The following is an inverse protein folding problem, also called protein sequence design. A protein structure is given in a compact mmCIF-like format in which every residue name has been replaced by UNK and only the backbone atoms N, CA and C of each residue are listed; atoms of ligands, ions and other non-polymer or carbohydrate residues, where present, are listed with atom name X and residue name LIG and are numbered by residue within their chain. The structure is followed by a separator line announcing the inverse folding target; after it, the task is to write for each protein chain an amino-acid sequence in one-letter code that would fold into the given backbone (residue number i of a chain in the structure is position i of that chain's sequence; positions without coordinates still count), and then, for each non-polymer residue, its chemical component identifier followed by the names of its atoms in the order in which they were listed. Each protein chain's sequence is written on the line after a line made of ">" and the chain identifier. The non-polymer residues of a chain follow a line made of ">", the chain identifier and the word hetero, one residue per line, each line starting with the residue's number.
data_IF_023860927264
#
_entry.id   IF_023860927264
#
_cell.length_a   1.000
_cell.length_b   1.000
_cell.length_c   1.000
_cell.angle_alpha   90.00
_cell.angle_beta   90.00
_cell.angle_gamma   90.00
#
_symmetry.space_group_name_H-M   'P 1'
#
loop_
_entity.id
_entity.type
_entity.pdbx_description
1 polymer ?
#
# COMPACT_ATOMS: atom_id res chain seq x y z
N UNK A 1 12.13 22.42 -12.25
CA UNK A 1 11.17 21.34 -13.11
C UNK A 1 11.12 20.80 -12.90
N UNK A 2 9.90 19.94 -12.99
CA UNK A 2 9.79 18.86 -13.22
C UNK A 2 9.46 17.98 -15.08
N UNK A 3 9.67 17.17 -15.43
CA UNK A 3 9.16 16.82 -16.74
C UNK A 3 8.45 15.61 -16.83
N UNK A 4 7.46 15.56 -17.53
CA UNK A 4 6.36 14.37 -16.96
C UNK A 4 6.75 13.26 -18.47
N UNK A 5 7.38 12.12 -17.65
CA UNK A 5 8.18 10.77 -18.47
C UNK A 5 7.15 9.49 -18.43
N UNK A 6 5.89 9.70 -17.54
CA UNK A 6 4.90 8.83 -18.01
C UNK A 6 4.91 7.70 -18.81
N UNK A 7 4.85 8.69 -19.98
CA UNK A 7 4.60 8.06 -21.59
C UNK A 7 5.64 7.09 -21.63
N UNK A 8 6.76 7.42 -21.45
CA UNK A 8 8.45 7.16 -22.24
C UNK A 8 8.63 5.72 -21.32
N UNK A 9 8.07 5.75 -19.77
CA UNK A 9 8.23 4.26 -19.02
C UNK A 9 6.73 3.32 -19.02
N UNK A 10 6.17 3.64 -20.28
CA UNK A 10 4.53 2.86 -20.29
C UNK A 10 3.86 3.21 -19.29
N UNK A 11 4.02 4.42 -18.22
CA UNK A 11 3.05 4.41 -17.07
C UNK A 11 1.68 5.53 -16.95
N UNK A 12 1.82 5.86 -18.18
CA UNK A 12 0.63 6.83 -18.81
C UNK A 12 -0.69 6.06 -18.55
N UNK A 13 -1.42 5.23 -18.53
CA UNK A 13 -3.10 5.12 -17.96
C UNK A 13 -3.88 5.86 -18.46
N UNK A 14 -3.79 6.88 -19.75
CA UNK A 14 -4.20 7.87 -19.61
C UNK A 14 -5.74 7.89 -20.20
N UNK A 15 -6.27 6.26 -19.95
CA UNK A 15 -8.13 6.30 -19.68
C UNK A 15 -8.66 5.79 -18.54
N UNK A 16 -7.66 5.95 -17.87
CA UNK A 16 -8.36 5.83 -15.99
C UNK A 16 -8.62 6.56 -15.32
N UNK A 17 -9.36 6.84 -14.38
CA UNK A 17 -9.20 7.47 -13.29
C UNK A 17 -8.88 7.59 -11.89
N UNK A 18 -7.40 8.14 -11.95
CA UNK A 18 -6.60 7.75 -10.84
C UNK A 18 -6.98 8.29 -9.18
N UNK A 19 -7.08 7.58 -8.15
CA UNK A 19 -7.07 8.15 -7.34
C UNK A 19 -6.31 8.23 -6.01
N UNK A 20 -5.07 6.99 -5.47
CA UNK A 20 -4.48 6.73 -4.93
C UNK A 20 -3.39 5.66 -5.26
N UNK A 21 -2.21 5.85 -5.27
CA UNK A 21 -0.87 5.75 -5.72
C UNK A 21 -0.37 4.93 -4.23
N UNK A 22 0.86 4.08 -4.27
CA UNK A 22 1.29 3.29 -3.09
C UNK A 22 2.50 2.89 -3.94
N UNK A 23 3.60 2.89 -2.57
CA UNK A 23 4.67 1.80 -3.46
C UNK A 23 4.80 0.60 -2.74
N UNK A 24 5.23 -0.34 -3.44
CA UNK A 24 5.75 -1.71 -2.80
C UNK A 24 6.82 -2.43 -3.23
N UNK A 25 7.64 -3.12 -2.31
CA UNK A 25 8.71 -4.03 -3.18
C UNK A 25 8.00 -5.74 -3.61
N UNK A 26 6.70 -5.40 -4.43
CA UNK A 26 6.12 -6.53 -4.64
C UNK A 26 6.27 -7.82 -5.24
N UNK A 27 7.83 -7.96 -5.57
CA UNK A 27 8.81 -9.49 -5.77
C UNK A 27 9.81 -9.17 -4.82
N UNK A 28 10.18 -8.15 -3.90
CA UNK A 28 11.12 -8.39 -2.50
C UNK A 28 12.29 -8.64 -2.76
N UNK A 29 12.90 -7.41 -4.45
CA UNK A 29 14.23 -7.68 -5.19
C UNK A 29 14.60 -6.51 -4.35
N UNK A 30 14.15 -5.74 -3.73
CA UNK A 30 14.72 -4.74 -2.68
C UNK A 30 15.08 -3.07 -3.68
N UNK A 31 13.98 -3.35 -4.85
CA UNK A 31 13.45 -2.33 -5.40
C UNK A 31 11.76 -2.10 -5.46
N UNK A 32 11.30 -0.80 -5.26
CA UNK A 32 9.71 -0.24 -5.37
C UNK A 32 8.83 -0.40 -6.45
N UNK A 33 7.89 -0.86 -6.43
CA UNK A 33 7.16 -1.29 -7.69
C UNK A 33 5.82 -0.04 -7.15
N UNK A 34 5.30 -0.10 -8.08
CA UNK A 34 3.64 1.19 -8.20
C UNK A 34 2.45 0.45 -8.15
N UNK A 35 1.52 0.86 -7.34
CA UNK A 35 0.20 0.82 -7.13
C UNK A 35 -0.94 1.58 -7.31
N UNK A 36 -1.61 1.00 -8.05
CA UNK A 36 -2.29 2.42 -8.41
C UNK A 36 -3.96 1.96 -8.81
N UNK A 37 -5.02 2.94 -7.86
CA UNK A 37 -6.28 2.79 -7.08
C UNK A 37 -7.28 3.71 -8.30
N UNK A 38 -7.79 3.13 -9.24
CA UNK A 38 -8.65 3.82 -10.10
C UNK A 38 -9.89 3.82 -10.22
N UNK A 39 -10.92 5.16 -10.18
CA UNK A 39 -12.08 5.47 -9.97
C UNK A 39 -12.89 4.53 -10.66
N UNK A 40 -13.83 3.85 -10.69
CA UNK A 40 -14.57 2.53 -11.48
C UNK A 40 -13.88 2.10 -13.07
N UNK A 41 -12.00 2.15 -12.81
CA UNK A 41 -11.67 1.15 -13.74
C UNK A 41 -10.53 0.41 -13.38
N UNK A 42 -9.66 -0.33 -14.31
CA UNK A 42 -8.96 -1.39 -13.42
C UNK A 42 -8.15 -0.89 -12.80
N UNK A 43 -7.82 -1.70 -11.62
CA UNK A 43 -6.74 -0.95 -11.01
C UNK A 43 -5.33 -1.43 -11.40
N UNK A 44 -3.88 -0.83 -10.98
CA UNK A 44 -2.96 -1.40 -11.24
C UNK A 44 -1.72 -1.84 -10.37
N UNK A 45 -0.75 -3.11 -10.82
CA UNK A 45 0.28 -3.14 -10.03
C UNK A 45 1.71 -2.81 -10.93
N UNK A 46 2.12 -1.89 -11.14
CA UNK A 46 3.20 -1.51 -12.29
C UNK A 46 4.54 -2.12 -11.59
N UNK A 47 4.99 -2.92 -12.20
CA UNK A 47 6.33 -3.29 -12.32
C UNK A 47 7.43 -3.16 -13.06
N UNK A 48 8.60 -2.47 -12.70
CA UNK A 48 9.68 -1.77 -13.78
C UNK A 48 10.74 -3.06 -13.68
N UNK A 49 10.24 -3.81 -15.18
CA UNK A 49 11.48 -4.44 -16.23
C UNK A 49 11.62 -4.09 -17.80
N UNK A 50 13.26 -4.18 -17.84
CA UNK A 50 14.00 -3.44 -18.65
C UNK A 50 13.81 -1.47 -19.21
N UNK A 51 13.16 -0.58 -17.95
CA UNK A 51 13.17 -0.11 -18.79
C UNK A 51 11.57 0.23 -18.74
N UNK A 52 10.69 -0.71 -18.97
CA UNK A 52 9.51 0.16 -19.08
C UNK A 52 8.63 -0.65 -17.69
N UNK A 53 7.37 -0.15 -17.57
CA UNK A 53 6.61 -0.48 -16.71
C UNK A 53 5.54 -1.58 -16.98
N UNK A 54 5.36 -2.92 -16.22
CA UNK A 54 4.35 -3.70 -16.72
C UNK A 54 3.54 -4.19 -15.89
N UNK A 55 1.96 -3.91 -15.96
CA UNK A 55 0.79 -4.40 -15.40
C UNK A 55 1.29 -5.91 -15.13
N UNK A 56 1.16 -6.53 -13.36
CA UNK A 56 1.29 -7.38 -13.43
C UNK A 56 -0.30 -7.62 -12.48
N UNK A 57 -1.06 -6.63 -12.32
CA UNK A 57 -2.43 -7.29 -11.57
C UNK A 57 -2.95 -8.29 -12.18
N UNK A 58 -3.55 -9.03 -11.10
CA UNK A 58 -4.35 -10.20 -11.49
C UNK A 58 -6.25 -9.72 -11.76
N UNK A 59 -7.06 -10.64 -11.96
CA UNK A 59 -7.88 -10.60 -12.23
C UNK A 59 -8.87 -10.05 -10.49
N UNK A 60 -8.82 -10.56 -9.64
CA UNK A 60 -9.45 -9.90 -8.67
C UNK A 60 -8.95 -8.84 -8.08
N UNK A 61 -7.26 -8.27 -8.21
CA UNK A 61 -6.97 -7.04 -7.94
C UNK A 61 -7.10 -6.10 -8.28
N UNK A 62 -7.16 -6.61 -9.50
CA UNK A 62 -7.96 -5.07 -10.75
C UNK A 62 -9.15 -5.01 -11.09
N UNK A 63 -10.08 -5.55 -10.27
CA UNK A 63 -11.76 -5.64 -10.22
C UNK A 63 -11.89 -3.91 -10.25
N UNK A 64 -12.45 -3.20 -10.85
CA UNK A 64 -12.87 -1.77 -10.45
C UNK A 64 -13.60 -1.91 -9.11
N UNK A 65 -13.54 -0.01 -8.71
CA UNK A 65 -14.12 -0.17 -7.08
C UNK A 65 -13.99 1.24 -7.30
N UNK A 66 -15.01 1.73 -6.30
CA UNK A 66 -15.38 3.09 -6.17
C UNK A 66 -13.80 3.27 -5.18
N UNK A 67 -12.45 3.32 -5.18
CA UNK A 67 -11.43 3.46 -4.86
C UNK A 67 -11.30 5.01 -4.20
N UNK A 68 -10.61 5.13 -2.89
CA UNK A 68 -10.14 6.81 -2.69
C UNK A 68 -8.60 6.37 -1.92
N UNK A 69 -8.77 5.18 -1.35
CA UNK A 69 -7.03 5.42 -1.20
C UNK A 69 -6.73 3.77 -1.34
N UNK A 70 -4.70 3.85 -1.48
CA UNK A 70 -4.46 2.19 -1.92
C UNK A 70 -3.02 2.51 -0.44
N UNK A 71 -2.70 1.71 0.37
CA UNK A 71 -1.76 1.34 1.40
C UNK A 71 -1.35 -0.02 1.00
N UNK A 72 -0.08 -0.13 1.03
CA UNK A 72 1.17 -0.94 1.11
C UNK A 72 1.71 -1.23 2.39
N UNK A 73 1.65 -1.99 2.98
CA UNK A 73 2.18 -2.30 4.62
C UNK A 73 2.34 -3.67 4.99
N UNK A 74 2.86 -4.25 6.22
CA UNK A 74 3.12 -5.63 6.38
C UNK A 74 1.96 -5.20 7.78
N UNK A 75 0.79 -5.77 7.87
CA UNK A 75 0.04 -5.34 9.11
C UNK A 75 0.30 -6.86 9.73
N UNK A 76 0.23 -7.45 9.92
CA UNK A 76 0.44 -8.93 10.96
C UNK A 76 2.11 -9.60 10.58
N UNK A 77 2.80 -8.99 10.08
CA UNK A 77 4.45 -8.84 10.65
C UNK A 77 4.56 -10.03 10.19
N UNK A 78 4.39 -11.00 8.86
CA UNK A 78 4.80 -12.30 8.67
C UNK A 78 5.80 -11.70 7.45
N UNK A 79 6.44 -10.68 6.94
CA UNK A 79 7.43 -9.86 6.19
C UNK A 79 7.12 -9.39 4.95
N UNK A 80 5.36 -10.01 4.36
CA UNK A 80 4.62 -9.48 2.89
C UNK A 80 4.09 -8.74 3.24
N UNK A 81 3.95 -7.91 2.44
CA UNK A 81 2.99 -6.51 2.40
C UNK A 81 1.46 -7.20 2.13
N UNK A 82 0.82 -6.27 2.66
CA UNK A 82 -0.79 -6.53 2.51
C UNK A 82 -1.07 -5.11 2.11
N UNK A 83 -2.15 -5.31 0.84
CA UNK A 83 -2.40 -3.69 0.13
C UNK A 83 -4.31 -3.63 0.20
N UNK A 84 -4.07 -2.70 0.67
CA UNK A 84 -5.06 -2.25 1.59
C UNK A 84 -5.98 -0.97 1.24
N UNK A 85 -7.17 -1.58 0.11
CA UNK A 85 -7.83 -0.53 -0.58
C UNK A 85 -9.20 -0.01 -0.12
N UNK A 86 -9.31 1.15 0.29
CA UNK A 86 -10.80 1.96 0.92
C UNK A 86 -11.52 2.75 -0.07
N UNK A 87 -12.80 2.19 0.00
CA UNK A 87 -14.09 2.09 -1.09
C UNK A 87 -14.84 3.08 -0.39
N UNK A 88 -15.54 3.87 -1.60
CA UNK A 88 -17.00 4.62 -1.13
C UNK A 88 -18.24 3.14 -1.26
N UNK A 89 -18.96 3.17 -0.38
CA UNK A 89 -20.27 2.84 -0.18
C UNK A 89 -20.16 1.54 -0.70
N UNK A 90 -19.36 0.85 -0.88
CA UNK A 90 -18.87 -0.66 -1.18
C UNK A 90 -17.74 -1.08 -0.32
N UNK A 91 -17.36 -2.84 -0.24
CA UNK A 91 -16.46 -3.28 1.27
C UNK A 91 -14.87 -2.46 0.59
N UNK A 92 -14.17 -2.22 1.57
CA UNK A 92 -12.98 -2.16 1.69
C UNK A 92 -12.20 -3.44 0.87
N UNK A 93 -11.07 -3.42 0.59
CA UNK A 93 -10.23 -5.15 0.21
C UNK A 93 -9.22 -4.49 0.70
N UNK A 94 -8.99 -6.10 1.02
CA UNK A 94 -7.18 -5.88 1.32
C UNK A 94 -6.64 -7.36 1.00
N UNK A 95 -5.46 -7.02 0.00
CA UNK A 95 -4.91 -8.49 -0.53
C UNK A 95 -3.38 -8.61 0.15
N UNK A 96 -2.90 -10.04 0.21
CA UNK A 96 -2.00 -10.27 0.69
C UNK A 96 -0.99 -10.44 -1.16
N UNK A 97 0.52 -9.34 -0.74
CA UNK A 97 1.23 -10.19 -2.23
C UNK A 97 2.08 -11.52 -1.49
N UNK A 98 2.13 -12.50 -2.47
CA UNK A 98 2.85 -13.26 -2.73
C UNK A 98 4.31 -13.37 -3.23
N UNK A 99 5.11 -14.48 -2.58
CA UNK A 99 6.56 -14.43 -3.04
C UNK A 99 6.55 -14.21 -4.32
N UNK A 100 5.82 -15.11 -5.25
CA UNK A 100 5.65 -14.77 -6.86
C UNK A 100 5.09 -13.75 -7.23
N UNK A 101 5.01 -12.69 -6.85
CA UNK A 101 4.08 -11.35 -7.30
C UNK A 101 2.06 -11.41 -7.22
N UNK A 102 1.87 -12.36 -7.25
CA UNK A 102 0.46 -12.50 -7.21
C UNK A 102 -0.07 -11.98 -5.75
N UNK A 103 -1.36 -11.14 -6.13
CA UNK A 103 -2.49 -10.39 -4.73
C UNK A 103 -3.44 -11.26 -4.65
N UNK A 104 -3.56 -12.01 -3.94
CA UNK A 104 -4.50 -12.73 -3.11
C UNK A 104 -5.40 -12.05 -2.08
N UNK A 105 -7.22 -11.85 -2.45
CA UNK A 105 -8.15 -11.45 -1.84
C UNK A 105 -8.21 -12.08 -0.35
N UNK A 106 -8.02 -11.32 0.55
CA UNK A 106 -7.93 -11.88 2.61
C UNK A 106 -9.43 -11.48 2.75
N UNK A 107 -10.30 -12.43 2.89
CA UNK A 107 -11.65 -12.59 3.30
C UNK A 107 -11.56 -12.16 5.43
N UNK A 108 -11.37 -10.89 5.01
CA UNK A 108 -12.11 -10.49 6.38
C UNK A 108 -13.47 -10.60 7.11
N UNK A 109 -13.12 -11.70 8.07
CA UNK A 109 -14.71 -11.92 8.60
C UNK A 109 -15.61 -10.72 9.76
N UNK A 110 -15.03 -9.40 9.62
CA UNK A 110 -15.33 -8.45 10.26
C UNK A 110 -14.77 -6.96 9.75
N UNK A 111 -15.83 -5.80 9.43
CA UNK A 111 -15.55 -5.16 9.32
C UNK A 111 -15.02 -4.18 8.45
N UNK A 112 -14.86 -4.86 7.09
CA UNK A 112 -14.95 -4.06 5.70
C UNK A 112 -15.15 -3.18 4.96
N UNK A 113 -16.23 -2.74 6.26
CA UNK A 113 -18.09 -2.04 6.16
C UNK A 113 -18.41 -1.61 4.61
N UNK A 114 -18.93 -2.29 3.89
CA UNK A 114 -19.64 -2.55 2.88
C UNK A 114 -20.40 -1.14 3.09
N UNK A 115 -20.83 -0.55 3.92
CA UNK A 115 -21.63 0.71 3.61
C UNK A 115 -20.76 2.03 3.94
N UNK A 116 -19.27 2.02 4.08
CA UNK A 116 -18.28 3.28 4.73
C UNK A 116 -18.38 3.93 3.28
N UNK A 117 -18.41 5.07 3.98
CA UNK A 117 -17.63 5.86 2.74
C UNK A 117 -16.68 6.68 2.85
N UNK A 118 -15.53 5.79 2.47
CA UNK A 118 -14.17 5.96 2.40
C UNK A 118 -13.60 7.19 2.18
N UNK A 119 -12.57 7.99 2.38
CA UNK A 119 -11.96 8.87 2.19
C UNK A 119 -10.29 9.15 2.68
N UNK A 120 -10.02 8.17 3.47
CA UNK A 120 -8.87 8.42 3.56
C UNK A 120 -7.92 7.31 4.24
N UNK A 121 -6.97 6.80 4.23
CA UNK A 121 -6.29 5.93 5.50
C UNK A 121 -5.20 6.31 5.94
N UNK A 122 -4.35 6.28 7.11
CA UNK A 122 -3.27 5.92 7.24
C UNK A 122 -2.82 4.88 8.11
N UNK A 123 -1.56 4.46 7.99
CA UNK A 123 -0.99 3.53 9.11
C UNK A 123 0.39 4.22 10.01
N UNK A 124 0.22 3.49 11.09
CA UNK A 124 1.25 3.66 11.70
C UNK A 124 1.51 2.76 13.32
N UNK A 125 2.52 2.48 13.96
CA UNK A 125 2.63 1.66 14.88
C UNK A 125 2.04 2.66 16.28
N UNK A 126 1.26 3.12 16.84
CA UNK A 126 1.08 4.17 17.54
C UNK A 126 1.12 3.77 18.83
N UNK A 127 0.78 2.18 19.33
CA UNK A 127 1.05 1.98 20.60
C UNK A 127 2.96 1.51 21.11
N UNK A 128 3.29 1.38 19.53
CA UNK A 128 5.04 1.50 19.89
C UNK A 128 5.18 -0.63 19.75
N UNK A 129 3.92 -1.59 20.13
CA UNK A 129 4.10 -2.92 19.74
C UNK A 129 4.76 -3.39 19.18
N UNK A 130 5.10 -2.48 17.55
CA UNK A 130 5.72 -3.41 16.41
C UNK A 130 4.56 -3.96 15.58
N UNK A 131 3.01 -3.78 15.47
CA UNK A 131 2.29 -3.96 15.06
C UNK A 131 1.81 -2.73 13.96
N UNK A 132 1.35 -2.70 12.90
CA UNK A 132 1.17 -1.35 12.38
C UNK A 132 -0.34 -1.20 12.27
N UNK A 133 -0.91 0.12 13.02
CA UNK A 133 -2.48 0.14 12.73
C UNK A 133 -3.00 0.99 11.50
N UNK A 134 -4.09 0.79 11.04
CA UNK A 134 -4.71 0.70 10.07
C UNK A 134 -5.74 2.34 10.28
N UNK A 135 -5.80 2.95 10.44
CA UNK A 135 -6.80 4.54 10.74
C UNK A 135 -7.28 4.43 8.99
N UNK A 136 -8.93 4.63 9.58
CA UNK A 136 -9.91 4.94 8.26
C UNK A 136 -10.37 5.92 8.31
N UNK A 137 -10.36 7.12 7.45
CA UNK A 137 -11.23 8.01 7.65
C UNK A 137 -12.71 7.94 6.88
N UNK A 138 -13.73 8.32 7.01
CA UNK A 138 -14.86 8.30 5.94
C UNK A 138 -15.97 9.32 6.82
N UNK A 139 -16.76 9.59 5.83
CA UNK A 139 -17.53 10.81 5.19
C UNK A 139 -17.68 11.54 4.63
N UNK A 140 -17.43 11.32 3.13
CA UNK A 140 -17.26 12.25 2.13
C UNK A 140 -18.39 13.08 2.28
N UNK A 141 -20.08 12.70 2.16
CA UNK A 141 -21.26 13.14 2.52
C UNK A 141 -22.07 13.42 3.70
N UNK A 142 -21.45 12.75 4.46
CA UNK A 142 -22.37 13.05 5.97
C UNK A 142 -21.14 12.38 7.02
N UNK A 143 -21.09 13.09 8.23
CA UNK A 143 -20.09 12.30 9.20
C UNK A 143 -20.72 11.06 9.39
N UNK A 144 -19.57 10.27 9.56
CA UNK A 144 -18.68 8.68 9.91
C UNK A 144 -18.24 8.86 10.85
N UNK A 145 -18.26 7.57 11.64
CA UNK A 145 -16.76 7.70 12.82
C UNK A 145 -15.58 6.97 11.98
N UNK A 146 -14.12 7.52 12.94
CA UNK A 146 -12.83 7.17 12.51
C UNK A 146 -12.81 5.68 12.94
N UNK A 147 -12.25 5.23 12.28
CA UNK A 147 -12.06 3.36 12.56
C UNK A 147 -10.55 3.14 12.57
N UNK A 148 -10.10 2.41 13.80
CA UNK A 148 -8.45 2.45 13.93
C UNK A 148 -8.81 0.76 13.98
N UNK A 149 -8.33 -0.12 13.20
CA UNK A 149 -7.87 -1.41 12.80
C UNK A 149 -6.58 -1.53 13.59
N UNK A 150 -6.76 -2.63 14.02
CA UNK A 150 -5.27 -3.26 14.29
C UNK A 150 -5.45 -5.01 14.14
N UNK A 151 -3.94 -5.99 13.73
CA UNK A 151 -4.30 -7.03 13.45
C UNK A 151 -3.97 -7.74 14.38
N UNK A 152 -4.48 -9.04 14.69
CA UNK A 152 -4.76 -10.05 15.28
C UNK A 152 -3.67 -11.23 15.11
N UNK A 153 -2.49 -10.81 16.05
CA UNK A 153 -1.25 -11.58 15.27
C UNK A 153 -0.81 -12.65 16.46
N UNK A 154 -1.47 -13.96 16.05
CA UNK A 154 -1.16 -14.90 17.02
C UNK A 154 0.28 -15.39 17.37
N UNK A 155 0.92 -14.96 17.13
CA UNK A 155 2.66 -15.38 16.96
C UNK A 155 3.07 -14.34 17.64
N UNK A 156 4.33 -14.64 18.42
CA UNK A 156 5.32 -13.63 19.02
C UNK A 156 5.45 -12.98 17.45
N UNK A 157 5.27 -12.07 17.00
CA UNK A 157 6.09 -11.35 15.86
C UNK A 157 7.52 -10.22 15.92
N UNK A 158 8.37 -10.86 15.42
CA UNK A 158 9.57 -10.06 15.04
C UNK A 158 9.47 -8.77 14.42
N UNK A 159 9.70 -7.46 14.86
CA UNK A 159 9.98 -6.35 13.71
C UNK A 159 11.17 -5.77 13.98
N UNK A 160 11.93 -4.78 13.42
CA UNK A 160 12.96 -3.78 13.23
C UNK A 160 12.33 -2.48 12.99
N UNK A 161 12.60 -1.91 13.74
CA UNK A 161 12.19 -0.65 14.20
C UNK A 161 13.49 0.45 13.03
N UNK A 162 13.57 1.20 12.17
CA UNK A 162 14.76 1.61 11.77
C UNK A 162 14.37 3.29 11.53
N UNK A 163 15.12 4.30 12.05
CA UNK A 163 14.74 5.65 12.40
C UNK A 163 16.50 6.48 11.31
N UNK A 164 16.27 6.12 9.85
CA UNK A 164 17.49 7.02 9.45
C UNK A 164 17.50 8.46 9.77
N UNK A 165 18.99 8.84 9.84
CA UNK A 165 18.96 10.30 10.22
C UNK A 165 19.90 11.22 9.09
N UNK A 166 19.75 11.91 8.95
CA UNK A 166 20.76 12.61 8.38
C UNK A 166 21.97 13.26 8.89
N UNK A 167 22.67 14.17 8.29
CA UNK A 167 24.09 14.26 9.77
C UNK A 167 23.57 15.58 10.08
N UNK A 168 22.31 16.02 10.24
CA UNK A 168 21.89 16.77 10.89
C UNK A 168 20.96 16.34 12.10
N UNK A 169 20.30 15.38 12.12
CA UNK A 169 19.94 14.22 13.21
C UNK A 169 17.97 14.43 12.56
N UNK A 170 17.91 14.87 11.73
CA UNK A 170 16.33 15.09 10.94
C UNK A 170 16.64 13.88 10.30
N UNK A 171 14.86 13.21 9.72
CA UNK A 171 14.94 12.17 9.34
C UNK A 171 14.88 11.98 7.98
N UNK A 172 16.03 11.38 7.35
CA UNK A 172 16.61 11.35 6.24
C UNK A 172 15.65 10.92 4.76
N UNK A 173 14.79 11.89 4.62
CA UNK A 173 13.90 11.84 3.84
C UNK A 173 14.44 11.60 2.50
N UNK A 174 13.52 10.20 1.14
CA UNK A 174 14.02 10.14 0.33
C UNK A 174 15.14 8.56 0.50
N UNK A 175 15.64 8.92 1.58
CA UNK A 175 16.21 7.61 1.46
C UNK A 175 15.71 5.81 1.33
N UNK A 176 16.53 5.11 0.69
CA UNK A 176 15.86 3.48 0.53
C UNK A 176 16.11 2.83 2.21
N UNK A 177 15.74 1.95 2.90
CA UNK A 177 16.08 1.40 3.67
C UNK A 177 15.80 -0.19 2.56
N UNK A 178 16.50 -0.84 2.96
CA UNK A 178 16.45 -2.42 1.98
C UNK A 178 16.66 -3.14 3.10
N UNK A 179 15.70 -3.90 3.85
CA UNK A 179 16.06 -4.71 4.68
C UNK A 179 16.33 -6.95 4.12
N UNK A 180 17.58 -6.83 4.21
CA UNK A 180 18.11 -7.94 3.35
C UNK A 180 18.38 -8.93 4.44
N UNK A 181 17.52 -10.76 3.79
CA UNK A 181 17.47 -12.10 4.57
C UNK A 181 18.25 -12.80 3.79
N UNK A 182 18.33 -13.84 4.11
CA UNK A 182 18.99 -14.93 2.98
C UNK A 182 18.00 -15.67 2.37
N UNK A 183 16.62 -15.13 2.48
CA UNK A 183 15.80 -15.53 1.36
C UNK A 183 15.31 -13.87 0.61
N UNK A 184 15.24 -12.75 1.15
CA UNK A 184 14.40 -11.86 0.23
C UNK A 184 15.18 -10.77 0.41
N UNK A 185 15.01 -9.18 -0.43
CA UNK A 185 14.99 -8.31 0.09
C UNK A 185 13.59 -7.73 0.14
N UNK A 186 13.66 -6.86 1.41
CA UNK A 186 12.58 -5.92 1.44
C UNK A 186 13.01 -4.19 1.41
N UNK A 187 12.32 -3.35 0.45
CA UNK A 187 12.65 -2.00 0.51
C UNK A 187 11.56 -1.14 1.19
N UNK A 188 11.54 -0.32 1.86
CA UNK A 188 10.99 1.21 2.25
C UNK A 188 11.85 2.14 1.68
N UNK A 189 11.00 3.22 1.37
CA UNK A 189 11.31 4.77 1.27
C UNK A 189 11.20 5.18 2.53
N UNK A 190 12.14 6.42 3.10
CA UNK A 190 11.11 7.52 3.95
C UNK A 190 11.17 8.69 3.62
N UNK A 191 9.77 8.52 3.57
CA UNK A 191 8.64 9.92 2.46
C UNK A 191 8.40 10.60 3.85
N UNK A 192 7.55 11.79 3.63
CA UNK A 192 7.45 12.64 4.16
C UNK A 192 5.83 12.22 4.71
N UNK A 193 5.11 11.17 4.45
CA UNK A 193 3.92 10.51 4.81
C UNK A 193 3.28 10.50 3.21
N UNK A 194 3.33 9.92 2.20
CA UNK A 194 3.02 9.31 0.94
C UNK A 194 2.05 8.17 1.46
N UNK A 195 0.63 8.14 0.79
CA UNK A 195 -0.16 6.94 0.56
C UNK A 195 -0.92 7.54 2.21
N UNK A 196 -1.10 8.35 2.81
CA UNK A 196 -2.16 8.14 3.71
C UNK A 196 -3.05 9.10 3.34
#
# INVERSE_FOLDING_TARGET
>A
NFDDVAFDYRLDDAIQNGRGTALSDIYYRGRLDILSGNWLGYHRAWVLENNEFKDIGNKDFDEPSRIRTIISADFDNDGFDEVFMNNIAEPNKLFRIKDNGKFEQINFQVGLEANGYGTGAAVADIDNDGILELLVSRGESKAQTLTLYKAKVDKESKYLRIKPLNKYGAPARGATVTLITNQRKHSKTIDAGSGY
#
